data_IF_042572584808
#
_entry.id   IF_042572584808
#
_cell.length_a   1.000
_cell.length_b   1.000
_cell.length_c   1.000
_cell.angle_alpha   90.00
_cell.angle_beta   90.00
_cell.angle_gamma   90.00
#
_symmetry.space_group_name_H-M   'P 1'
#
loop_
_entity.id
_entity.type
_entity.pdbx_description
1 polymer ?
#
# COMPACT_ATOMS: atom_id res chain seq x y z
N UNK A 1 -5.91 -12.44 -6.67
CA UNK A 1 -5.96 -11.82 -5.78
C UNK A 1 -7.71 -10.76 -5.29
N UNK A 2 -8.30 -11.02 -4.05
CA UNK A 2 -8.97 -10.63 -4.00
C UNK A 2 -9.18 -8.75 -3.88
N UNK A 3 -9.82 -8.30 -4.54
CA UNK A 3 -9.77 -7.15 -4.92
C UNK A 3 -9.88 -6.05 -3.88
N UNK A 4 -10.47 -6.26 -2.41
CA UNK A 4 -10.49 -5.81 -1.26
C UNK A 4 -9.13 -5.94 -0.58
N UNK A 5 -8.24 -6.69 -0.78
CA UNK A 5 -6.83 -6.77 -0.32
C UNK A 5 -6.33 -5.75 -1.05
N UNK A 6 -6.23 -5.58 -2.55
CA UNK A 6 -5.49 -4.76 -3.53
C UNK A 6 -5.66 -3.13 -2.81
N UNK A 7 -6.92 -3.08 -2.99
CA UNK A 7 -7.49 -1.71 -2.26
C UNK A 7 -6.74 -1.36 -0.87
N UNK A 8 -6.37 -2.18 0.19
CA UNK A 8 -5.89 -1.87 1.66
C UNK A 8 -4.58 -2.50 1.66
N UNK A 9 -3.98 -3.00 0.55
CA UNK A 9 -2.76 -2.38 0.18
C UNK A 9 -2.04 -1.04 -0.34
N UNK A 10 -3.05 -0.72 -1.35
CA UNK A 10 -3.07 0.83 -1.79
C UNK A 10 -3.34 1.64 -0.67
N UNK A 11 -4.18 1.93 0.19
CA UNK A 11 -4.35 2.56 1.08
C UNK A 11 -3.06 2.69 2.15
N UNK A 12 -2.98 1.59 2.72
CA UNK A 12 -1.53 1.60 3.42
C UNK A 12 0.20 2.08 2.44
N UNK A 13 -0.24 1.92 1.42
CA UNK A 13 0.80 2.41 0.85
C UNK A 13 0.96 3.61 0.50
N UNK A 14 -0.24 4.30 0.20
CA UNK A 14 -0.61 5.88 -0.45
C UNK A 14 -0.19 6.67 1.56
N UNK A 15 -0.74 6.20 2.36
CA UNK A 15 -0.47 6.71 3.50
C UNK A 15 0.74 6.83 4.18
N UNK A 16 1.48 5.44 3.84
CA UNK A 16 3.07 5.59 4.38
C UNK A 16 3.92 6.52 3.19
N UNK A 17 3.58 6.20 1.78
CA UNK A 17 4.26 7.75 1.03
C UNK A 17 4.07 9.01 1.15
N UNK A 18 2.60 9.26 1.77
CA UNK A 18 2.32 10.78 2.19
C UNK A 18 2.83 11.06 3.20
N UNK A 19 2.93 10.70 4.15
CA UNK A 19 3.79 10.56 5.41
C UNK A 19 5.21 10.57 5.39
N UNK A 20 5.79 10.10 4.46
CA UNK A 20 6.86 9.98 4.05
C UNK A 20 7.78 10.40 3.23
N UNK A 21 7.18 11.63 2.54
CA UNK A 21 7.61 12.65 1.81
C UNK A 21 7.57 12.43 0.25
N UNK A 22 6.33 11.68 -0.18
CA UNK A 22 5.71 11.29 -1.03
C UNK A 22 6.36 9.64 -1.56
N UNK A 23 7.30 9.16 -1.00
CA UNK A 23 7.63 7.48 -1.25
C UNK A 23 7.57 6.74 -0.44
N UNK A 24 7.32 5.33 -0.42
CA UNK A 24 7.40 3.73 0.46
C UNK A 24 7.72 2.78 -0.58
N UNK A 25 8.19 2.06 0.34
CA UNK A 25 9.04 0.54 0.02
C UNK A 25 7.79 -0.42 0.31
N UNK A 26 8.12 -1.74 -0.41
CA UNK A 26 7.40 -3.08 -0.14
C UNK A 26 7.33 -3.52 1.44
N UNK A 27 9.06 -3.54 1.83
CA UNK A 27 9.54 -4.02 3.43
C UNK A 27 8.63 -3.33 4.03
N UNK A 28 8.40 -2.18 4.61
CA UNK A 28 7.39 -1.22 4.63
C UNK A 28 5.32 -1.71 5.00
N UNK A 29 5.58 -1.42 3.71
CA UNK A 29 4.01 -2.11 3.30
C UNK A 29 3.64 -3.25 3.89
N UNK A 30 4.69 -4.39 3.24
CA UNK A 30 4.11 -6.05 3.75
C UNK A 30 4.54 -6.07 5.72
N UNK A 31 5.40 -4.98 5.74
CA UNK A 31 5.13 -5.42 7.63
C UNK A 31 4.44 -4.82 8.50
N UNK A 32 3.80 -3.39 7.84
CA UNK A 32 2.52 -3.11 8.02
C UNK A 32 1.16 -3.83 8.13
N UNK A 33 0.69 -4.11 7.00
CA UNK A 33 0.03 -5.61 6.23
C UNK A 33 0.23 -6.66 6.97
N UNK A 34 1.29 -7.44 7.30
CA UNK A 34 1.03 -8.68 8.03
C UNK A 34 0.91 -7.86 10.09
N UNK A 35 1.34 -6.95 10.31
CA UNK A 35 1.08 -6.82 11.35
C UNK A 35 -0.66 -5.99 11.75
N UNK A 36 -1.09 -5.52 10.82
CA UNK A 36 -3.04 -5.52 10.50
C UNK A 36 -3.65 -6.50 10.32
N UNK A 37 -3.50 -7.11 9.80
CA UNK A 37 -3.62 -8.71 8.86
C UNK A 37 -2.88 -9.67 9.00
N UNK A 38 -2.83 -10.60 10.43
CA UNK A 38 -2.10 -11.91 10.59
C UNK A 38 -2.29 -12.88 9.30
N UNK A 39 -3.52 -12.99 9.11
CA UNK A 39 -4.12 -14.14 8.03
C UNK A 39 -3.27 -13.89 7.02
N UNK A 40 -2.83 -12.65 6.42
CA UNK A 40 -1.87 -13.03 5.44
C UNK A 40 -0.44 -13.61 5.77
N UNK A 41 0.10 -13.77 6.58
CA UNK A 41 1.59 -14.41 6.46
C UNK A 41 1.44 -15.60 5.95
N UNK A 42 0.80 -16.74 5.96
CA UNK A 42 0.47 -17.93 5.36
C UNK A 42 0.79 -17.59 4.16
N UNK A 43 0.61 -16.26 3.18
CA UNK A 43 0.26 -15.84 1.66
C UNK A 43 1.16 -14.99 1.08
N UNK A 44 2.52 -14.48 2.59
CA UNK A 44 3.70 -13.59 1.79
C UNK A 44 4.11 -13.47 0.23
N UNK A 45 4.37 -14.77 -0.28
CA UNK A 45 4.65 -15.15 -1.26
C UNK A 45 3.65 -14.10 -2.54
N UNK A 46 2.56 -14.85 -2.24
CA UNK A 46 1.38 -13.88 -3.30
C UNK A 46 1.14 -12.72 -2.89
N UNK A 47 1.17 -12.05 -1.72
CA UNK A 47 1.20 -11.20 -2.09
C UNK A 47 2.37 -10.03 -1.91
N UNK A 48 3.62 -10.13 -1.72
CA UNK A 48 4.54 -9.45 -2.01
C UNK A 48 4.84 -8.77 -3.28
N UNK A 49 4.25 -9.92 -4.72
CA UNK A 49 4.62 -9.43 -6.00
C UNK A 49 3.45 -7.66 -5.83
N UNK A 50 2.09 -8.07 -5.66
CA UNK A 50 1.06 -7.23 -5.73
C UNK A 50 1.96 -5.56 -4.73
N UNK A 51 2.46 -6.47 -3.52
CA UNK A 51 2.66 -4.92 -2.64
C UNK A 51 3.86 -4.10 -3.56
N UNK A 52 4.97 -5.04 -4.18
CA UNK A 52 5.55 -4.26 -5.34
C UNK A 52 5.32 -3.64 -5.90
N UNK A 53 3.80 -3.91 -6.96
CA UNK A 53 2.94 -2.97 -8.06
C UNK A 53 2.92 -1.91 -8.02
N UNK A 54 2.19 -2.63 -6.53
CA UNK A 54 1.21 -0.72 -5.99
C UNK A 54 2.06 0.21 -5.16
N UNK A 55 3.13 -0.31 -4.95
CA UNK A 55 4.13 0.34 -4.50
C UNK A 55 4.71 1.33 -5.54
N UNK A 56 5.07 0.91 -6.68
CA UNK A 56 5.65 1.36 -7.29
C UNK A 56 4.65 2.56 -8.26
N UNK A 57 3.32 1.88 -8.34
CA UNK A 57 2.21 2.78 -8.75
C UNK A 57 2.55 4.38 -7.58
N UNK A 58 2.35 4.07 -6.63
CA UNK A 58 2.06 4.95 -5.43
C UNK A 58 3.22 5.71 -5.30
N UNK A 59 4.46 5.29 -5.76
CA UNK A 59 5.73 6.23 -5.60
C UNK A 59 5.88 6.71 -7.09
N UNK A 60 5.32 6.94 -8.10
CA UNK A 60 4.83 7.94 -9.24
C UNK A 60 4.32 8.99 -9.13
N UNK A 61 3.36 8.86 -8.07
CA UNK A 61 2.17 9.89 -7.57
C UNK A 61 2.99 11.01 -7.07
N UNK A 62 2.77 12.43 -7.53
CA UNK A 62 3.25 13.36 -6.04
C UNK A 62 2.28 13.31 -5.08
N UNK A 63 2.36 14.05 -3.96
CA UNK A 63 2.79 14.07 -2.87
C UNK A 63 0.57 14.52 -2.72
N UNK A 64 0.73 15.72 -3.47
CA UNK A 64 -0.96 16.39 -3.64
C UNK A 64 -1.77 15.41 -4.16
N UNK A 65 -1.44 14.66 -5.14
CA UNK A 65 -1.74 13.14 -5.68
C UNK A 65 -2.29 12.39 -5.05
N UNK A 66 -1.22 11.34 -4.04
CA UNK A 66 -1.64 10.58 -3.18
C UNK A 66 -2.86 11.19 -2.07
N UNK A 67 -2.73 12.26 -1.33
CA UNK A 67 -3.32 12.96 -0.60
C UNK A 67 -4.85 13.21 -1.24
N UNK A 68 -5.16 13.54 -2.52
CA UNK A 68 -6.55 13.43 -3.25
C UNK A 68 -6.79 11.75 -2.94
N UNK A 69 -6.40 11.27 -3.85
CA UNK A 69 -6.66 9.65 -3.86
C UNK A 69 -6.54 9.00 -2.62
N UNK A 70 -6.16 9.36 -1.34
CA UNK A 70 -6.67 9.40 -0.10
C UNK A 70 -8.44 9.81 0.49
N UNK A 71 -8.12 11.27 0.11
CA UNK A 71 -10.02 11.46 0.60
C UNK A 71 -10.70 10.68 -0.22
N UNK A 72 -10.66 10.71 -1.89
CA UNK A 72 -11.31 10.58 -2.70
C UNK A 72 -11.64 8.54 -2.29
N UNK A 73 -10.65 8.06 -1.94
CA UNK A 73 -11.08 6.76 -2.48
C UNK A 73 -10.89 5.99 -0.98
N UNK A 74 -10.52 6.74 0.26
CA UNK A 74 -10.45 6.10 1.29
C UNK A 74 -10.49 7.03 2.99
N UNK A 75 -11.79 7.44 2.78
CA UNK A 75 -12.53 8.27 3.59
C UNK A 75 -12.44 7.53 5.73
#
# INVERSE_FOLDING_TARGET
MDEEIKKEIRKMALQNAFEHGGQTQDKIVLGKILGTKPEFRTKVKEISGEISEIVASVNQLSQEQQQKELEENFP
#
